data_IF_832238241536
#
_entry.id   IF_832238241536
#
_cell.length_a   1.000
_cell.length_b   1.000
_cell.length_c   1.000
_cell.angle_alpha   90.00
_cell.angle_beta   90.00
_cell.angle_gamma   90.00
#
_symmetry.space_group_name_H-M   'P 1'
#
loop_
_entity.id
_entity.type
_entity.pdbx_description
1 polymer ?
#
# COMPACT_ATOMS: atom_id res chain seq x y z
N UNK A 1 -6.96 19.34 -5.69
CA UNK A 1 -6.18 18.75 -4.09
C UNK A 1 -4.25 19.09 -4.56
N UNK A 2 -3.67 19.81 -3.16
CA UNK A 2 -2.61 20.03 -3.74
C UNK A 2 -2.36 18.90 -2.55
N UNK A 3 -1.22 17.68 -4.18
CA UNK A 3 -0.05 16.77 -4.06
C UNK A 3 1.00 16.78 -2.69
N UNK A 4 1.84 18.28 -3.20
CA UNK A 4 2.83 18.60 -2.76
C UNK A 4 2.92 18.88 -1.63
N UNK A 5 1.42 19.59 -1.37
CA UNK A 5 1.55 20.01 0.50
C UNK A 5 1.04 18.22 1.34
N UNK A 6 0.67 17.23 0.68
CA UNK A 6 0.30 16.01 1.44
C UNK A 6 1.32 15.55 1.89
N UNK A 7 2.64 15.50 0.05
CA UNK A 7 4.00 14.92 0.20
C UNK A 7 4.82 15.73 1.28
N UNK A 8 4.69 16.68 1.53
CA UNK A 8 5.40 18.07 2.73
C UNK A 8 5.29 17.32 4.00
N UNK A 9 3.50 17.20 4.08
CA UNK A 9 2.98 16.64 5.06
C UNK A 9 3.20 15.41 5.74
N UNK A 10 3.59 14.06 4.84
CA UNK A 10 4.17 13.10 5.05
C UNK A 10 5.74 13.54 5.34
N UNK A 11 6.27 14.08 4.87
CA UNK A 11 8.20 14.21 4.98
C UNK A 11 8.04 14.66 6.94
N UNK A 12 7.33 15.70 7.09
CA UNK A 12 7.44 16.36 8.46
C UNK A 12 6.92 16.06 9.59
N UNK A 13 5.68 14.74 9.17
CA UNK A 13 5.43 13.73 10.23
C UNK A 13 6.05 11.97 10.41
N UNK A 14 7.16 12.72 9.87
CA UNK A 14 8.61 11.61 9.71
C UNK A 14 7.71 10.20 8.97
N UNK A 15 7.19 10.32 8.66
CA UNK A 15 6.53 8.84 7.48
C UNK A 15 7.78 8.24 6.93
N UNK A 16 8.81 8.89 6.51
CA UNK A 16 9.69 8.45 5.34
C UNK A 16 10.72 8.63 6.31
N UNK A 17 11.39 7.91 6.58
CA UNK A 17 12.97 8.04 7.25
C UNK A 17 14.00 7.30 6.40
N UNK A 18 15.15 8.04 7.23
CA UNK A 18 16.35 7.67 5.86
C UNK A 18 17.49 7.17 7.06
N UNK A 19 18.19 5.86 6.54
CA UNK A 19 19.40 5.53 7.64
C UNK A 19 19.26 4.04 7.11
N UNK A 20 19.81 2.97 7.53
CA UNK A 20 19.88 1.23 7.20
C UNK A 20 18.88 0.74 8.12
N UNK A 21 18.01 0.10 7.68
CA UNK A 21 16.85 -0.29 8.23
C UNK A 21 16.53 -2.09 7.86
N UNK A 22 16.45 -2.73 8.69
CA UNK A 22 16.39 -4.28 8.14
C UNK A 22 15.48 -3.96 8.25
N UNK A 23 14.32 -4.83 6.89
CA UNK A 23 13.52 -5.02 6.30
C UNK A 23 12.44 -6.86 6.79
N UNK A 24 11.29 -6.96 6.44
CA UNK A 24 11.22 -7.95 6.81
C UNK A 24 11.63 -9.33 5.67
N UNK A 25 12.39 -9.20 4.37
CA UNK A 25 13.34 -9.66 3.88
C UNK A 25 14.61 -10.19 4.36
N UNK A 26 15.24 -9.67 5.48
CA UNK A 26 15.98 -10.36 6.18
C UNK A 26 16.00 -10.70 7.05
N UNK A 27 14.58 -11.92 7.48
CA UNK A 27 14.07 -13.01 8.05
C UNK A 27 14.49 -13.92 7.20
N UNK A 28 14.16 -13.93 6.13
CA UNK A 28 15.05 -14.79 5.12
C UNK A 28 16.13 -14.80 4.15
N UNK A 29 16.39 -13.67 3.90
CA UNK A 29 17.44 -13.39 3.77
C UNK A 29 18.64 -12.24 4.38
N UNK A 30 19.19 -12.55 5.93
CA UNK A 30 20.15 -12.17 6.81
C UNK A 30 20.48 -11.49 6.41
N UNK A 31 21.63 -11.35 5.02
CA UNK A 31 22.74 -10.47 4.31
C UNK A 31 21.95 -9.71 3.29
N UNK A 32 21.02 -9.36 2.90
CA UNK A 32 20.20 -8.52 2.11
C UNK A 32 20.89 -7.15 2.13
N UNK A 33 20.95 -6.49 1.25
CA UNK A 33 21.51 -5.16 1.26
C UNK A 33 20.35 -3.95 2.52
N UNK A 34 20.98 -3.49 3.76
CA UNK A 34 20.35 -2.65 4.09
C UNK A 34 19.25 -1.67 3.22
N UNK A 35 17.74 -1.72 3.80
CA UNK A 35 17.15 -0.16 3.24
C UNK A 35 17.58 0.71 3.02
N UNK A 36 17.52 2.12 2.53
CA UNK A 36 18.55 2.90 3.00
C UNK A 36 16.93 3.99 3.64
N UNK A 37 16.12 3.72 3.33
CA UNK A 37 14.89 4.06 3.85
C UNK A 37 14.17 3.19 4.36
N UNK A 38 12.45 3.98 5.51
CA UNK A 38 11.94 3.37 5.80
C UNK A 38 10.45 4.09 5.63
N UNK A 39 9.62 3.65 5.47
CA UNK A 39 7.95 4.19 5.30
C UNK A 39 7.31 3.63 6.45
N UNK A 40 6.79 4.51 6.99
CA UNK A 40 5.66 4.12 7.81
C UNK A 40 4.25 4.73 8.20
N UNK A 41 3.56 4.75 7.20
CA UNK A 41 2.37 5.49 7.12
C UNK A 41 1.13 5.31 8.05
N UNK A 42 1.34 4.33 9.07
CA UNK A 42 1.04 4.46 10.28
C UNK A 42 0.72 5.51 11.22
N UNK A 43 2.03 6.30 10.96
CA UNK A 43 2.20 7.58 11.75
C UNK A 43 0.95 8.77 11.46
N UNK A 44 0.14 8.33 10.33
CA UNK A 44 -0.71 9.62 9.91
C UNK A 44 -1.67 9.43 10.46
N UNK A 45 -2.07 8.45 11.19
CA UNK A 45 -3.05 8.31 12.20
C UNK A 45 -3.18 9.53 13.21
N UNK A 46 -1.87 9.75 13.95
CA UNK A 46 -0.98 10.69 14.34
C UNK A 46 -1.56 12.61 14.01
N UNK A 47 -1.93 12.56 13.04
CA UNK A 47 -1.85 13.83 12.41
C UNK A 47 -3.01 13.94 11.64
N UNK A 48 -4.64 14.21 12.14
CA UNK A 48 -5.60 14.46 11.85
C UNK A 48 -5.81 15.38 10.53
N UNK A 49 -5.06 16.40 10.63
CA UNK A 49 -5.09 17.61 9.07
C UNK A 49 -4.35 16.87 8.18
N UNK A 50 -3.61 15.81 8.42
CA UNK A 50 -2.85 14.93 7.49
C UNK A 50 -3.47 14.11 7.15
N UNK A 51 -4.43 13.21 7.61
CA UNK A 51 -5.21 12.55 7.81
C UNK A 51 -6.52 12.73 6.52
N UNK A 52 -6.97 14.15 6.86
CA UNK A 52 -7.90 14.56 6.35
C UNK A 52 -7.50 15.16 4.35
N UNK A 53 -6.32 15.26 4.30
CA UNK A 53 -5.67 15.89 3.17
C UNK A 53 -4.90 14.28 2.37
N UNK A 54 -4.36 13.17 2.78
CA UNK A 54 -4.32 12.09 2.91
C UNK A 54 -5.76 11.44 2.46
N UNK A 55 -6.32 11.17 3.37
CA UNK A 55 -7.92 10.70 2.55
C UNK A 55 -8.63 11.14 1.76
N UNK A 56 -9.02 12.32 1.44
CA UNK A 56 -9.18 13.26 0.20
C UNK A 56 -8.26 12.87 -0.90
N UNK A 57 -7.50 13.14 -0.93
CA UNK A 57 -6.37 12.73 -2.16
C UNK A 57 -6.41 11.15 -2.52
N UNK A 58 -6.63 10.56 -1.77
CA UNK A 58 -7.38 8.74 -2.27
C UNK A 58 -8.65 8.81 -2.53
N UNK A 59 -9.75 10.03 -2.15
CA UNK A 59 -11.15 9.87 -2.52
C UNK A 59 -11.00 10.54 -4.09
N UNK A 60 -9.87 11.18 -4.38
CA UNK A 60 -9.71 11.83 -5.80
C UNK A 60 -9.13 11.01 -6.93
N UNK A 61 -8.93 9.72 -6.23
CA UNK A 61 -8.43 8.18 -7.54
C UNK A 61 -9.61 7.20 -7.71
N UNK A 62 -10.21 7.42 -6.72
CA UNK A 62 -11.67 6.84 -6.60
C UNK A 62 -12.86 7.47 -7.31
N UNK A 63 -12.46 8.66 -7.68
CA UNK A 63 -13.56 9.46 -8.97
C UNK A 63 -13.85 8.68 -9.98
N UNK A 64 -15.25 8.35 -10.61
CA UNK A 64 -15.42 7.45 -11.65
C UNK A 64 -15.47 5.77 -11.74
N UNK A 65 -14.43 5.53 -10.54
CA UNK A 65 -15.05 4.04 -10.46
C UNK A 65 -16.05 3.33 -9.95
N UNK A 66 -16.87 2.09 -10.03
CA UNK A 66 -17.69 1.84 -9.88
C UNK A 66 -17.67 0.91 -8.29
N UNK A 67 -18.16 1.25 -6.99
CA UNK A 67 -18.42 0.00 -6.30
C UNK A 67 -19.30 0.35 -5.60
N UNK A 68 -19.43 -0.44 -4.68
CA UNK A 68 -21.36 -0.71 -4.13
C UNK A 68 -20.38 -0.47 -2.10
N UNK A 69 -18.92 -0.87 -2.13
CA UNK A 69 -18.45 -1.48 -0.86
C UNK A 69 -16.91 -1.05 -0.74
N UNK A 70 -16.44 -0.55 0.44
CA UNK A 70 -15.18 -0.21 0.77
C UNK A 70 -14.73 -1.36 1.44
N UNK A 71 -13.64 -1.88 1.01
CA UNK A 71 -12.84 -3.20 1.98
C UNK A 71 -11.14 -2.66 2.42
N UNK A 72 -10.92 -2.51 3.41
CA UNK A 72 -10.06 -2.62 3.47
C UNK A 72 -8.74 -3.88 3.76
N UNK A 73 -7.43 -3.23 3.91
CA UNK A 73 -6.48 -4.74 4.01
C UNK A 73 -5.92 -4.13 5.97
N UNK A 74 -6.23 -5.09 6.83
CA UNK A 74 -5.96 -4.80 8.01
C UNK A 74 -4.77 -5.02 8.16
N UNK A 75 -4.04 -4.42 9.62
CA UNK A 75 -4.90 -3.15 10.04
C UNK A 75 -3.99 -1.85 9.63
N UNK A 76 -3.29 -1.73 8.54
CA UNK A 76 -2.30 -0.56 8.01
C UNK A 76 -3.43 0.48 7.93
N UNK A 77 -4.34 -0.35 6.21
CA UNK A 77 -5.16 0.52 5.65
C UNK A 77 -6.69 0.91 6.67
N UNK A 78 -6.92 0.46 7.68
CA UNK A 78 -7.90 0.26 8.14
C UNK A 78 -8.39 1.64 8.56
N UNK A 79 -7.51 2.66 8.94
CA UNK A 79 -8.14 3.78 9.72
C UNK A 79 -8.51 4.82 8.04
N UNK A 80 -7.48 4.55 6.90
CA UNK A 80 -7.53 5.51 5.75
C UNK A 80 -9.17 4.67 4.90
N UNK A 81 -9.58 3.81 4.84
CA UNK A 81 -10.46 3.23 4.99
C UNK A 81 -12.04 3.79 5.53
N UNK A 82 -12.17 3.80 6.92
CA UNK A 82 -12.66 3.88 7.70
C UNK A 82 -13.31 5.81 7.48
N UNK A 83 -12.20 6.41 7.25
CA UNK A 83 -12.54 7.94 7.09
C UNK A 83 -13.06 8.04 6.08
N UNK A 84 -12.71 7.31 4.84
CA UNK A 84 -12.97 7.41 3.25
C UNK A 84 -14.69 7.20 3.43
N UNK A 85 -14.67 5.85 4.06
CA UNK A 85 -16.13 5.24 3.77
C UNK A 85 -17.08 6.12 4.70
N UNK A 86 -16.78 6.62 5.99
CA UNK A 86 -17.39 8.01 6.49
C UNK A 86 -17.70 8.97 5.34
N UNK A 87 -16.77 9.52 4.88
CA UNK A 87 -16.87 10.69 4.13
C UNK A 87 -17.69 10.73 2.89
N UNK A 88 -17.63 9.25 2.64
CA UNK A 88 -18.60 9.08 0.93
C UNK A 88 -19.97 8.39 1.76
N UNK A 89 -19.92 8.28 2.61
CA UNK A 89 -21.42 7.76 3.12
C UNK A 89 -21.46 6.11 2.98
N UNK A 90 -20.18 5.65 2.59
CA UNK A 90 -19.88 4.62 2.27
C UNK A 90 -20.19 3.41 2.73
N UNK A 91 -20.90 1.80 2.79
CA UNK A 91 -20.10 0.57 3.74
C UNK A 91 -19.09 0.22 3.65
N UNK A 92 -18.70 -0.26 4.72
CA UNK A 92 -16.91 -0.57 4.42
C UNK A 92 -17.11 -2.31 5.32
N UNK A 93 -16.39 -2.69 4.88
CA UNK A 93 -16.30 -4.71 5.46
C UNK A 93 -14.84 -4.25 5.66
N UNK A 94 -14.35 -5.61 6.58
CA UNK A 94 -13.16 -5.84 6.13
C UNK A 94 -12.78 -7.37 6.30
N UNK A 95 -12.19 -7.50 5.58
CA UNK A 95 -11.49 -9.25 5.44
C UNK A 95 -10.67 -9.31 6.11
N UNK A 96 -10.79 -10.63 7.24
CA UNK A 96 -9.91 -10.85 8.46
C UNK A 96 -8.70 -12.25 7.71
N UNK A 97 -7.75 -12.17 7.42
CA UNK A 97 -6.38 -12.94 7.11
C UNK A 97 -5.91 -13.48 8.09
N UNK A 98 -6.43 -13.44 9.39
CA UNK A 98 -6.07 -14.46 10.58
C UNK A 98 -7.09 -15.73 10.50
N UNK A 99 -6.85 -16.78 10.53
CA UNK A 99 -8.39 -17.81 10.53
C UNK A 99 -8.84 -17.73 12.50
N UNK A 100 -9.45 -17.20 13.05
CA UNK A 100 -9.68 -17.14 14.61
C UNK A 100 -10.32 -19.10 14.51
N UNK A 101 -9.89 -20.12 15.36
CA UNK A 101 -10.22 -21.55 15.84
C UNK A 101 -11.58 -21.00 15.99
N UNK A 102 -12.11 -19.77 16.97
CA UNK A 102 -13.45 -19.82 17.89
C UNK A 102 -14.14 -18.54 17.32
N UNK A 103 -15.12 -18.75 17.75
CA UNK A 103 -16.36 -17.57 17.04
C UNK A 103 -17.10 -17.94 15.58
N UNK A 104 -17.28 -16.62 15.10
CA UNK A 104 -17.97 -16.54 13.77
C UNK A 104 -17.31 -17.12 13.00
N UNK A 105 -17.68 -18.43 12.34
CA UNK A 105 -16.67 -18.68 11.10
C UNK A 105 -16.43 -17.59 9.30
N UNK A 106 -16.89 -16.04 10.18
CA UNK A 106 -17.32 -15.36 8.93
C UNK A 106 -16.05 -14.81 8.52
N UNK A 107 -15.60 -14.17 7.43
CA UNK A 107 -14.31 -13.94 7.32
C UNK A 107 -13.96 -12.67 6.55
N UNK A 108 -15.39 -12.36 6.89
CA UNK A 108 -15.39 -10.65 6.53
C UNK A 108 -16.27 -10.00 7.50
N UNK A 109 -15.52 -9.08 8.15
CA UNK A 109 -16.41 -8.07 8.82
C UNK A 109 -17.41 -7.18 8.05
N UNK A 110 -18.86 -6.71 8.42
CA UNK A 110 -19.54 -6.01 8.17
C UNK A 110 -20.48 -6.26 7.29
N UNK A 111 -21.63 -5.95 6.76
CA UNK A 111 -22.76 -5.99 5.56
C UNK A 111 -22.70 -6.02 4.33
N UNK A 112 -22.76 -7.65 3.68
CA UNK A 112 -22.74 -7.18 2.45
C UNK A 112 -23.74 -8.46 1.80
N UNK A 113 -23.63 -8.37 0.46
CA UNK A 113 -24.77 -9.40 -0.55
C UNK A 113 -23.52 -9.83 -1.61
N UNK A 114 -23.40 -11.26 -1.96
CA UNK A 114 -23.37 -11.58 -2.88
C UNK A 114 -23.56 -10.85 -4.18
N UNK A 115 -22.48 -11.05 -4.92
CA UNK A 115 -22.68 -10.02 -6.38
C UNK A 115 -22.50 -8.60 -5.93
N UNK A 116 -22.08 -8.06 -5.20
CA UNK A 116 -21.41 -6.29 -4.88
C UNK A 116 -20.06 -6.41 -5.32
N UNK A 117 -19.79 -4.92 -5.79
CA UNK A 117 -18.44 -4.62 -5.87
C UNK A 117 -18.05 -3.82 -5.09
N UNK A 118 -16.60 -4.76 -4.17
CA UNK A 118 -15.92 -3.70 -3.08
C UNK A 118 -14.53 -3.55 -3.95
N UNK A 119 -14.45 -1.91 -3.68
CA UNK A 119 -12.86 -1.22 -3.80
C UNK A 119 -12.06 -1.50 -2.76
N UNK A 120 -11.03 -2.42 -2.74
CA UNK A 120 -10.42 -2.61 -1.85
C UNK A 120 -9.00 -1.16 -1.34
N UNK A 121 -8.71 -0.75 0.04
CA UNK A 121 -8.21 0.43 0.32
C UNK A 121 -7.03 0.11 1.44
N UNK A 122 -5.66 0.30 1.29
CA UNK A 122 -4.46 -0.08 1.85
C UNK A 122 -3.82 1.24 1.75
N UNK A 123 -2.37 1.18 2.70
CA UNK A 123 -1.45 2.55 2.80
C UNK A 123 -0.65 2.31 1.59
N UNK A 124 0.00 1.48 1.88
CA UNK A 124 0.90 1.06 0.47
C UNK A 124 1.61 -0.05 -0.07
N UNK A 125 1.70 -0.09 -1.31
CA UNK A 125 1.86 -1.18 -2.37
C UNK A 125 3.67 -1.51 -2.28
N UNK A 126 4.27 -2.73 -1.71
CA UNK A 126 5.38 -3.63 -2.33
C UNK A 126 5.34 -4.63 -3.10
N UNK A 127 5.12 -5.83 -2.44
CA UNK A 127 4.80 -6.87 -3.73
C UNK A 127 3.33 -7.74 -3.57
N UNK A 128 2.28 -7.11 -2.88
CA UNK A 128 0.91 -6.78 -2.82
C UNK A 128 0.40 -8.53 -2.64
N UNK A 129 1.10 -9.22 -1.73
CA UNK A 129 0.66 -10.60 -0.55
C UNK A 129 -0.88 -10.09 0.06
N UNK A 130 -0.39 -9.24 0.93
CA UNK A 130 -1.41 -9.06 2.20
C UNK A 130 -2.88 -8.68 1.01
N UNK A 131 -2.81 -8.11 -0.22
CA UNK A 131 -3.66 -7.17 -0.75
C UNK A 131 -4.35 -8.65 -1.51
N UNK A 132 -4.00 -9.59 -2.05
CA UNK A 132 -4.06 -10.54 -3.13
C UNK A 132 -5.01 -11.55 -2.04
N UNK A 133 -4.31 -11.92 -1.00
CA UNK A 133 -5.06 -12.36 -0.14
C UNK A 133 -6.40 -11.51 0.69
N UNK A 134 -6.62 -10.42 0.88
CA UNK A 134 -8.01 -9.90 1.15
C UNK A 134 -8.65 -9.91 -0.15
N UNK A 135 -8.12 -9.74 -1.25
CA UNK A 135 -9.00 -9.87 -2.59
C UNK A 135 -9.92 -11.65 -2.62
N UNK A 136 -8.62 -12.33 -2.62
CA UNK A 136 -8.91 -13.29 -2.53
C UNK A 136 -10.26 -14.00 -1.44
N UNK A 137 -10.28 -13.68 -0.34
CA UNK A 137 -11.58 -13.41 0.73
C UNK A 137 -12.51 -13.01 0.51
N UNK A 138 -12.37 -11.76 0.02
CA UNK A 138 -13.61 -11.05 -0.46
C UNK A 138 -14.42 -11.59 -1.67
N UNK A 139 -13.80 -12.17 -3.23
CA UNK A 139 -13.89 -13.47 -3.73
C UNK A 139 -14.68 -14.43 -3.33
N UNK A 140 -14.07 -14.88 -2.42
CA UNK A 140 -14.91 -16.44 -1.70
C UNK A 140 -15.80 -16.26 -1.23
N UNK A 141 -16.51 -15.05 -0.59
CA UNK A 141 -17.91 -14.65 -0.14
C UNK A 141 -18.20 -14.13 -1.01
N UNK A 142 -18.45 -14.36 -2.75
CA UNK A 142 -18.86 -13.89 -4.15
C UNK A 142 -19.03 -12.20 -4.11
N UNK A 143 -18.44 -11.62 -3.62
CA UNK A 143 -17.83 -9.98 -3.83
C UNK A 143 -17.24 -10.04 -5.27
N UNK A 144 -17.15 -9.02 -5.77
CA UNK A 144 -16.24 -8.32 -7.21
C UNK A 144 -15.74 -7.49 -6.27
N UNK A 145 -14.06 -7.53 -7.44
CA UNK A 145 -12.93 -7.05 -6.76
C UNK A 145 -12.36 -6.25 -8.12
N UNK A 146 -12.47 -5.34 -8.68
CA UNK A 146 -11.48 -4.89 -9.70
C UNK A 146 -10.71 -3.80 -9.22
N UNK A 147 -10.61 -3.05 -8.44
CA UNK A 147 -9.98 -1.97 -8.12
C UNK A 147 -9.28 -2.03 -6.77
N UNK A 148 -7.92 -1.92 -6.46
CA UNK A 148 -6.72 -1.54 -5.45
C UNK A 148 -6.72 0.33 -5.71
N UNK A 149 -7.01 0.77 -4.10
CA UNK A 149 -6.03 2.03 -3.70
C UNK A 149 -5.36 2.29 -2.72
N UNK A 150 -4.16 2.84 -3.00
CA UNK A 150 -3.47 2.81 -2.13
C UNK A 150 -2.52 4.46 -2.05
N UNK A 151 -2.33 4.82 -0.73
CA UNK A 151 -1.41 6.13 -0.53
C UNK A 151 -0.51 6.08 -1.42
N UNK A 152 0.77 4.81 -1.17
CA UNK A 152 2.32 4.74 -1.62
C UNK A 152 2.70 3.63 -2.64
N UNK A 153 2.79 3.52 -3.90
CA UNK A 153 3.32 2.56 -4.95
C UNK A 153 4.83 2.92 -4.46
N UNK A 154 5.42 1.45 -3.67
CA UNK A 154 6.91 1.58 -3.37
C UNK A 154 7.63 1.10 -4.56
N UNK A 155 7.14 0.77 -5.66
CA UNK A 155 7.76 0.50 -7.18
C UNK A 155 8.85 -1.02 -6.75
N UNK A 156 8.14 -1.82 -6.25
CA UNK A 156 8.81 -2.97 -5.85
C UNK A 156 7.99 -4.37 -6.55
N UNK A 157 7.28 -4.17 -7.78
CA UNK A 157 6.75 -4.86 -8.90
C UNK A 157 4.91 -5.55 -7.85
N UNK A 158 4.72 -4.92 -7.14
CA UNK A 158 3.41 -4.83 -6.42
C UNK A 158 2.26 -5.12 -7.25
N UNK A 159 2.28 -3.41 -8.13
CA UNK A 159 1.19 -3.15 -9.39
C UNK A 159 1.11 -4.26 -10.51
N UNK A 160 2.18 -4.59 -10.67
CA UNK A 160 2.22 -5.52 -11.84
C UNK A 160 1.67 -6.81 -11.28
N UNK A 161 2.11 -7.42 -10.19
CA UNK A 161 1.11 -8.44 -9.54
C UNK A 161 0.17 -8.05 -9.54
N UNK A 162 -0.74 -7.43 -9.22
CA UNK A 162 -2.25 -6.81 -9.04
C UNK A 162 -2.57 -6.76 -10.24
N UNK A 163 -2.07 -6.29 -11.21
CA UNK A 163 -2.22 -6.35 -12.58
C UNK A 163 -2.30 -7.77 -13.36
N UNK A 164 -1.41 -8.84 -12.92
CA UNK A 164 -1.49 -9.82 -13.73
C UNK A 164 -2.68 -10.86 -12.48
N UNK A 165 -3.28 -10.42 -11.97
CA UNK A 165 -4.26 -11.15 -11.34
C UNK A 165 -5.58 -10.45 -11.71
N UNK A 166 -5.65 -9.13 -12.50
CA UNK A 166 -6.86 -9.04 -12.81
C UNK A 166 -7.43 -7.59 -12.36
N UNK A 167 -6.63 -6.84 -11.67
CA UNK A 167 -6.93 -5.90 -10.71
C UNK A 167 -5.80 -4.56 -10.85
N UNK A 168 -6.32 -3.34 -10.86
CA UNK A 168 -6.14 -2.00 -11.69
C UNK A 168 -5.80 -1.75 -9.93
N UNK A 169 -4.52 -1.11 -10.28
CA UNK A 169 -4.06 -0.44 -8.39
C UNK A 169 -4.11 1.28 -8.82
N UNK A 170 -4.39 2.02 -7.84
CA UNK A 170 -4.31 3.31 -8.50
C UNK A 170 -3.17 4.04 -6.68
N UNK A 171 -2.35 4.17 -7.57
CA UNK A 171 -1.67 4.84 -6.32
C UNK A 171 -1.74 6.66 -5.76
N UNK A 172 -1.78 7.41 -5.17
CA UNK A 172 -1.45 8.67 -5.22
C UNK A 172 -0.37 8.88 -5.74
N UNK A 173 0.72 8.10 -5.09
CA UNK A 173 2.37 8.68 -5.19
C UNK A 173 2.62 7.39 -5.66
N UNK A 174 3.63 7.50 -6.38
CA UNK A 174 5.10 6.29 -6.38
C UNK A 174 6.30 7.01 -5.54
N UNK A 175 7.08 6.31 -4.90
CA UNK A 175 7.87 6.28 -4.52
C UNK A 175 9.29 7.26 -4.82
N UNK A 176 9.65 7.42 -6.28
CA UNK A 176 10.14 7.86 -6.58
C UNK A 176 10.02 9.17 -7.03
N UNK A 177 8.56 9.77 -7.10
CA UNK A 177 7.78 10.53 -7.05
C UNK A 177 8.21 11.47 -5.94
N UNK A 178 7.65 10.88 -4.79
CA UNK A 178 7.95 11.89 -3.64
C UNK A 178 9.53 12.10 -3.60
N UNK A 179 10.27 11.22 -3.93
CA UNK A 179 11.33 11.36 -3.45
C UNK A 179 12.29 12.62 -4.51
N UNK A 180 11.48 12.99 -5.88
CA UNK A 180 11.96 13.94 -6.62
C UNK A 180 10.63 15.21 -5.62
N UNK A 181 9.63 14.94 -5.19
CA UNK A 181 9.20 16.55 -4.23
C UNK A 181 10.47 16.80 -3.60
N UNK A 182 10.51 15.78 -2.24
CA UNK A 182 11.73 16.14 -1.58
C UNK A 182 12.66 16.86 -2.05
N UNK A 183 13.57 16.19 -2.86
CA UNK A 183 14.61 16.96 -3.46
C UNK A 183 14.39 18.14 -4.08
N UNK A 184 13.68 18.58 -4.56
CA UNK A 184 13.14 19.72 -5.49
C UNK A 184 12.67 20.88 -3.92
N UNK A 185 12.25 20.76 -2.99
CA UNK A 185 12.03 21.16 -1.84
C UNK A 185 13.23 20.96 -0.47
N UNK A 186 14.57 20.57 -0.93
CA UNK A 186 15.93 20.42 -0.03
C UNK A 186 15.46 19.36 1.41
N UNK A 187 14.21 19.01 1.20
CA UNK A 187 13.91 18.15 2.30
C UNK A 187 14.94 16.98 2.73
N UNK A 188 15.70 16.67 1.37
CA UNK A 188 16.76 15.32 1.36
C UNK A 188 17.69 15.57 0.68
N UNK A 189 19.02 15.04 1.02
CA UNK A 189 20.58 15.63 0.76
C UNK A 189 20.40 15.14 -0.93
N UNK A 190 21.33 15.50 -1.72
CA UNK A 190 21.67 14.51 -2.83
C UNK A 190 21.98 12.88 -2.86
N UNK A 191 23.13 12.83 -1.64
CA UNK A 191 23.19 11.64 -1.60
C UNK A 191 22.36 10.40 -0.91
N UNK A 192 21.25 10.99 -0.16
CA UNK A 192 20.39 10.51 0.25
C UNK A 192 19.07 9.88 -0.93
N UNK A 193 19.10 10.49 -1.91
CA UNK A 193 18.43 10.76 -3.32
C UNK A 193 18.61 9.52 -4.14
N UNK A 194 20.21 9.50 -4.12
CA UNK A 194 21.15 8.72 -5.09
C UNK A 194 21.12 7.32 -4.23
N UNK A 195 21.56 7.12 -2.80
CA UNK A 195 21.27 5.89 -2.03
C UNK A 195 20.14 5.21 -2.30
N UNK A 196 18.96 6.07 -2.42
CA UNK A 196 16.93 5.23 -2.51
C UNK A 196 17.18 4.86 -4.07
N UNK A 197 17.31 5.97 -4.82
CA UNK A 197 17.42 5.70 -6.10
C UNK A 197 17.76 4.50 -6.92
N UNK A 198 19.04 4.17 -6.23
CA UNK A 198 20.03 3.11 -6.56
C UNK A 198 19.72 1.55 -6.00
N UNK A 199 18.84 2.06 -4.74
CA UNK A 199 18.31 0.71 -4.31
C UNK A 199 17.02 0.24 -4.78
N UNK A 200 16.63 1.31 -5.41
CA UNK A 200 15.35 1.09 -6.39
C UNK A 200 15.39 0.55 -7.79
N UNK A 201 16.47 0.46 -7.91
CA UNK A 201 16.79 0.25 -9.44
C UNK A 201 16.80 -1.64 -9.36
N UNK A 202 15.94 -2.66 -10.18
CA UNK A 202 15.90 -3.73 -10.02
C UNK A 202 17.31 -4.20 -10.15
N UNK A 203 17.84 -4.76 -9.09
CA UNK A 203 19.19 -5.69 -9.78
C UNK A 203 18.78 -6.98 -10.38
N UNK A 204 19.06 -7.19 -11.48
CA UNK A 204 19.37 -8.30 -11.84
C UNK A 204 19.94 -9.24 -11.72
N UNK A 205 19.24 -10.33 -10.61
CA UNK A 205 20.18 -11.34 -9.77
C UNK A 205 20.51 -12.07 -11.01
N UNK A 206 22.07 -11.74 -10.98
CA UNK A 206 23.26 -12.66 -12.08
C UNK A 206 23.02 -14.13 -11.52
N UNK A 207 22.35 -14.88 -13.06
CA UNK A 207 22.03 -15.70 -12.51
C UNK A 207 23.17 -16.87 -12.14
N UNK A 208 23.44 -17.27 -11.00
CA UNK A 208 24.24 -18.14 -10.58
C UNK A 208 24.81 -19.28 -11.52
N UNK A 209 25.67 -19.90 -11.58
CA UNK A 209 26.40 -20.94 -12.60
C UNK A 209 25.11 -21.79 -12.40
N UNK A 210 24.57 -22.36 -13.36
CA UNK A 210 23.77 -23.99 -13.64
C UNK A 210 25.15 -24.79 -13.47
N UNK A 211 25.24 -25.24 -12.40
CA UNK A 211 26.10 -26.45 -12.01
C UNK A 211 25.56 -27.86 -12.36
N UNK A 212 25.85 -28.03 -14.04
CA UNK A 212 25.63 -29.35 -14.85
C UNK A 212 25.89 -30.28 -13.37
N UNK A 213 25.30 -31.35 -13.52
CA UNK A 213 25.61 -32.57 -13.03
C UNK A 213 25.91 -33.55 -14.47
N UNK A 214 27.00 -34.16 -14.19
CA UNK A 214 27.15 -35.13 -15.40
C UNK A 214 26.32 -36.30 -15.38
#
# INVERSE_FOLDING_TARGET
MDKQAVATGLFAAGVIRFGAFRLKLHESVPDAPLSPFYIDLRLVRSYPDLMDRVTDLMIGLMRGLKFDLIADVPTAGTPFAAIIAHKLRMPMITPRLEHKQHGSRARVDGAYTAGQTAIVLDDLVTHSESKLEAVQILVDQGLVVTDVVVLVDREQGGVQALKAAGLDCHAAFRLSELLEIYKEQRLITPEQFEAISDYLVPRTVANGPTSGLP
#
